data_IF_858985235175
#
_entry.id   IF_858985235175
#
_cell.length_a   1.000
_cell.length_b   1.000
_cell.length_c   1.000
_cell.angle_alpha   90.00
_cell.angle_beta   90.00
_cell.angle_gamma   90.00
#
_symmetry.space_group_name_H-M   'P 1'
#
loop_
_entity.id
_entity.type
_entity.pdbx_description
1 polymer ?
#
# COMPACT_ATOMS: atom_id res chain seq x y z
N UNK A 1 21.17 57.76 7.46
CA UNK A 1 20.91 57.77 8.69
C UNK A 1 20.83 56.06 9.35
N UNK A 2 21.56 55.55 10.00
CA UNK A 2 21.39 54.34 10.60
C UNK A 2 20.55 53.37 10.15
N UNK A 3 21.90 52.21 9.64
CA UNK A 3 22.56 50.94 10.23
C UNK A 3 21.31 49.52 10.36
N UNK A 4 21.82 48.56 9.66
CA UNK A 4 21.72 47.01 9.50
C UNK A 4 21.91 46.56 11.02
N UNK A 5 21.24 45.25 11.27
CA UNK A 5 21.54 43.85 10.01
C UNK A 5 20.45 42.74 10.73
N UNK A 6 20.90 41.56 10.39
CA UNK A 6 20.74 40.31 10.40
C UNK A 6 19.39 39.03 10.54
N UNK A 7 19.83 38.34 9.71
CA UNK A 7 18.56 36.57 10.28
C UNK A 7 19.87 36.00 10.59
N UNK A 8 19.27 34.79 11.42
CA UNK A 8 18.51 33.81 11.60
C UNK A 8 17.94 33.06 12.99
N UNK A 9 16.88 32.00 12.66
CA UNK A 9 17.24 31.02 13.63
C UNK A 9 15.45 30.35 13.98
N UNK A 10 15.11 29.35 13.63
CA UNK A 10 14.44 27.87 14.25
C UNK A 10 13.67 27.56 15.42
N UNK A 11 13.33 26.78 15.11
CA UNK A 11 12.02 26.08 16.45
C UNK A 11 10.45 26.07 16.46
N UNK A 12 9.63 25.26 16.48
CA UNK A 12 9.71 23.75 16.76
C UNK A 12 8.09 23.58 16.68
N UNK A 13 8.14 22.29 16.38
CA UNK A 13 6.85 21.62 16.94
C UNK A 13 5.44 21.72 16.60
N UNK A 14 4.59 21.02 15.70
CA UNK A 14 3.46 20.07 16.12
C UNK A 14 2.47 20.14 17.51
N UNK A 15 1.20 19.60 17.59
CA UNK A 15 0.47 18.88 16.70
C UNK A 15 -1.03 19.38 17.04
N UNK A 16 -1.67 18.90 16.09
CA UNK A 16 -3.32 17.89 16.53
C UNK A 16 -4.75 18.70 17.01
N UNK A 17 -5.47 18.90 16.20
CA UNK A 17 -7.08 17.96 16.22
C UNK A 17 -7.80 18.43 15.33
N UNK A 18 -8.33 17.86 14.17
CA UNK A 18 -9.34 17.19 14.81
C UNK A 18 -10.20 16.22 13.73
N UNK A 19 -10.27 15.33 13.32
CA UNK A 19 -11.27 14.41 12.86
C UNK A 19 -12.46 13.64 13.74
N UNK A 20 -13.38 13.78 13.82
CA UNK A 20 -13.88 12.49 15.03
C UNK A 20 -14.62 11.36 14.23
N UNK A 21 -14.96 9.92 14.90
CA UNK A 21 -14.88 8.71 14.16
C UNK A 21 -13.80 7.94 13.66
N UNK A 22 -13.89 6.65 13.47
CA UNK A 22 -12.75 5.88 13.22
C UNK A 22 -12.05 4.87 14.56
N UNK A 23 -12.72 5.68 15.62
CA UNK A 23 -12.06 4.85 17.00
C UNK A 23 -12.00 3.39 16.65
N UNK A 24 -13.19 2.34 15.77
CA UNK A 24 -13.02 1.20 15.42
C UNK A 24 -12.09 0.36 14.93
N UNK A 25 -11.73 0.97 13.97
CA UNK A 25 -10.89 0.45 12.92
C UNK A 25 -9.83 0.36 13.42
N UNK A 26 -8.43 1.51 14.18
CA UNK A 26 -7.60 1.52 14.29
C UNK A 26 -7.10 0.22 15.41
N UNK A 27 -8.45 0.11 16.21
CA UNK A 27 -8.30 -0.80 17.48
C UNK A 27 -8.42 -2.57 16.94
N UNK A 28 -8.35 -2.27 15.73
CA UNK A 28 -8.47 -4.24 15.45
C UNK A 28 -7.05 -4.31 14.38
N UNK A 29 -6.09 -2.98 14.45
CA UNK A 29 -4.87 -3.08 13.64
C UNK A 29 -4.01 -3.24 14.83
N UNK A 30 -4.29 -2.59 15.62
CA UNK A 30 -3.46 -2.05 16.94
C UNK A 30 -3.59 -3.90 18.02
N UNK A 31 -4.49 -4.60 17.70
CA UNK A 31 -4.99 -5.91 18.31
C UNK A 31 -4.30 -6.96 17.76
N UNK A 32 -3.74 -7.24 16.26
CA UNK A 32 -3.47 -8.18 15.38
C UNK A 32 -1.79 -8.33 15.64
N UNK A 33 -0.85 -7.57 16.16
CA UNK A 33 0.08 -7.54 16.22
C UNK A 33 0.80 -8.31 17.73
N UNK A 34 0.17 -8.06 18.63
CA UNK A 34 -0.02 -8.69 20.11
C UNK A 34 -1.20 -9.37 20.72
N UNK A 35 -0.59 -10.84 20.67
CA UNK A 35 -1.10 -11.78 21.64
C UNK A 35 -1.57 -13.42 21.00
N UNK A 36 -0.19 -13.58 20.99
CA UNK A 36 0.20 -14.95 21.55
C UNK A 36 0.32 -15.02 23.28
N UNK A 37 -0.70 -16.20 23.43
CA UNK A 37 -0.40 -16.69 24.89
C UNK A 37 -2.05 -16.89 25.81
N UNK A 38 -2.37 -17.30 25.96
CA UNK A 38 -3.83 -17.61 27.37
C UNK A 38 -4.50 -17.28 27.42
N UNK A 39 -5.58 -18.26 27.46
CA UNK A 39 -6.80 -18.24 28.53
C UNK A 39 -8.48 -17.79 27.78
N UNK A 40 -9.33 -18.87 27.62
CA UNK A 40 -10.33 -19.00 27.76
C UNK A 40 -11.23 -17.67 28.30
N UNK A 41 -11.64 -16.28 27.77
CA UNK A 41 -12.79 -15.50 28.77
C UNK A 41 -14.33 -15.69 27.99
N UNK A 42 -15.06 -17.00 28.97
CA UNK A 42 -16.33 -16.65 28.42
C UNK A 42 -16.71 -15.21 29.07
N UNK A 43 -17.76 -14.50 27.89
CA UNK A 43 -18.67 -13.66 28.30
C UNK A 43 -19.48 -14.40 28.74
N UNK A 44 -20.54 -14.19 30.03
CA UNK A 44 -21.33 -14.21 30.30
C UNK A 44 -22.46 -12.72 30.26
N UNK A 45 -23.05 -12.95 29.55
CA UNK A 45 -24.21 -11.72 29.31
C UNK A 45 -24.88 -11.59 30.19
N UNK A 46 -25.20 -10.40 31.61
CA UNK A 46 -26.45 -10.59 32.18
C UNK A 46 -26.78 -9.32 31.86
N UNK A 47 -28.80 -8.98 31.41
CA UNK A 47 -29.11 -7.72 31.19
C UNK A 47 -29.43 -7.00 32.61
N UNK A 48 -28.98 -6.35 32.90
CA UNK A 48 -29.88 -5.12 33.63
C UNK A 48 -30.16 -3.83 32.55
N UNK A 49 -31.83 -4.09 32.63
CA UNK A 49 -32.40 -2.84 32.11
C UNK A 49 -32.14 -1.67 32.69
N UNK A 50 -31.93 -0.57 32.53
CA UNK A 50 -33.06 0.67 32.69
C UNK A 50 -32.73 1.98 31.87
N UNK A 51 -33.82 1.42 31.45
CA UNK A 51 -34.84 2.74 29.98
C UNK A 51 -34.56 4.05 30.21
N UNK A 52 -34.15 4.66 29.98
CA UNK A 52 -34.31 6.40 29.68
C UNK A 52 -34.30 6.81 28.76
N UNK A 53 -34.91 6.60 27.62
CA UNK A 53 -35.09 6.92 26.11
C UNK A 53 -34.68 8.62 26.20
N UNK A 54 -33.36 9.25 25.33
CA UNK A 54 -33.44 10.77 25.55
C UNK A 54 -34.45 10.94 23.91
N UNK A 55 -35.52 11.83 23.81
CA UNK A 55 -36.07 11.83 22.47
C UNK A 55 -35.51 12.97 21.85
N UNK A 56 -34.88 12.14 20.76
CA UNK A 56 -34.15 12.68 19.56
C UNK A 56 -35.30 12.44 18.49
N UNK A 57 -35.19 13.73 18.34
CA UNK A 57 -36.18 13.73 16.50
C UNK A 57 -35.77 13.68 15.88
N UNK A 58 -35.73 12.72 14.44
CA UNK A 58 -34.26 12.53 13.29
C UNK A 58 -34.31 14.14 12.99
N UNK A 59 -33.30 14.30 13.26
CA UNK A 59 -32.31 15.40 12.02
C UNK A 59 -32.89 14.95 10.97
N UNK A 60 -33.02 16.04 9.83
CA UNK A 60 -33.62 15.96 8.24
C UNK A 60 -32.45 14.91 7.89
N UNK A 61 -32.43 13.52 7.17
CA UNK A 61 -31.53 13.05 6.42
C UNK A 61 -31.65 13.25 5.75
N UNK A 62 -30.50 14.26 5.10
CA UNK A 62 -30.23 14.92 3.57
C UNK A 62 -29.07 14.14 3.60
N UNK A 63 -28.46 12.91 3.51
CA UNK A 63 -27.48 12.63 2.80
C UNK A 63 -27.64 11.67 1.49
N UNK A 64 -28.11 12.81 1.27
CA UNK A 64 -27.46 12.67 -0.69
C UNK A 64 -26.69 13.17 -1.49
N UNK A 65 -25.19 13.25 -0.35
CA UNK A 65 -23.91 13.32 -1.33
C UNK A 65 -23.92 11.74 -1.88
N UNK A 66 -23.48 11.66 -3.05
CA UNK A 66 -23.04 10.59 -4.10
C UNK A 66 -21.64 10.48 -2.86
N UNK A 67 -21.96 9.26 -2.35
CA UNK A 67 -20.50 8.58 -2.90
C UNK A 67 -19.10 9.15 -3.38
N UNK A 68 -17.97 9.91 -2.66
CA UNK A 68 -16.99 9.81 -3.56
C UNK A 68 -16.44 8.94 -4.55
N UNK A 69 -16.48 8.99 -5.72
CA UNK A 69 -16.71 7.90 -6.55
C UNK A 69 -15.13 7.90 -6.65
N UNK A 70 -14.23 6.67 -6.67
CA UNK A 70 -13.43 6.31 -6.42
C UNK A 70 -12.35 6.73 -7.50
N UNK A 71 -11.43 7.58 -7.16
CA UNK A 71 -10.41 8.25 -8.17
C UNK A 71 -10.06 7.22 -8.86
N UNK A 72 -10.12 6.85 -10.77
CA UNK A 72 -9.30 5.88 -11.44
C UNK A 72 -7.95 5.94 -11.58
N UNK A 73 -7.32 6.99 -10.87
CA UNK A 73 -6.04 6.54 -10.66
C UNK A 73 -5.12 7.61 -9.61
N UNK A 74 -4.35 7.26 -8.94
CA UNK A 74 -3.34 7.96 -7.97
C UNK A 74 -2.12 7.88 -8.95
N UNK A 75 -1.39 9.21 -8.83
CA UNK A 75 0.15 9.76 -8.71
C UNK A 75 0.86 9.29 -7.42
N UNK A 76 2.10 8.62 -7.70
CA UNK A 76 2.83 7.81 -6.63
C UNK A 76 3.89 8.32 -6.97
N UNK A 77 5.20 8.96 -5.83
CA UNK A 77 6.45 9.20 -6.07
C UNK A 77 7.04 7.60 -5.17
N UNK A 78 8.52 7.27 -5.74
CA UNK A 78 8.87 6.07 -5.22
C UNK A 78 10.53 6.47 -4.31
N UNK A 79 10.30 6.21 -3.19
CA UNK A 79 11.56 6.07 -2.40
C UNK A 79 12.16 5.05 -2.11
N UNK A 80 13.58 5.47 -2.81
CA UNK A 80 14.50 4.70 -2.32
C UNK A 80 15.47 4.92 -1.92
N UNK A 81 16.29 4.08 -1.06
CA UNK A 81 17.44 4.28 -0.82
C UNK A 81 18.67 3.65 -0.93
N UNK A 82 20.08 4.27 -1.39
CA UNK A 82 20.79 3.98 -1.56
C UNK A 82 22.15 3.62 -0.25
N UNK A 83 22.14 2.54 0.38
CA UNK A 83 23.11 2.55 1.34
C UNK A 83 24.38 2.21 0.94
N UNK A 84 25.94 2.74 1.22
CA UNK A 84 26.96 2.49 1.41
C UNK A 84 27.28 1.48 2.22
N UNK A 85 28.12 0.19 1.80
CA UNK A 85 28.38 -0.84 3.02
C UNK A 85 30.13 -0.87 2.79
N UNK A 86 30.70 -0.25 3.21
CA UNK A 86 32.35 -0.19 3.16
C UNK A 86 32.64 -1.03 3.86
N UNK A 87 31.97 -1.56 4.98
CA UNK A 87 32.56 -3.05 5.40
C UNK A 87 32.14 -4.48 4.82
N UNK A 88 31.29 -4.32 3.94
CA UNK A 88 31.05 -5.55 2.77
C UNK A 88 32.16 -5.82 1.53
N UNK A 89 33.40 -6.48 1.69
CA UNK A 89 33.88 -7.11 0.83
C UNK A 89 33.44 -6.91 -0.76
N UNK A 90 32.38 -7.59 -0.82
CA UNK A 90 31.39 -8.23 -1.86
C UNK A 90 30.44 -6.82 -2.77
N UNK A 91 29.55 -6.27 -1.60
CA UNK A 91 28.83 -5.27 -2.02
C UNK A 91 28.75 -3.96 -1.23
N UNK A 92 29.72 -2.79 -1.86
CA UNK A 92 29.98 -1.56 -2.08
C UNK A 92 28.43 -0.26 -1.58
N UNK A 93 27.66 -1.29 -2.41
CA UNK A 93 26.01 -0.51 -2.47
C UNK A 93 25.08 -1.68 -2.17
N UNK A 94 24.06 -0.98 -1.67
CA UNK A 94 22.99 -1.68 -1.31
C UNK A 94 21.86 -0.85 -2.03
N UNK A 95 20.26 -1.32 -2.28
CA UNK A 95 19.22 -0.65 -2.92
C UNK A 95 18.71 -1.29 -2.28
N UNK A 96 17.61 -0.91 -1.04
CA UNK A 96 16.33 -0.77 -0.64
C UNK A 96 15.23 0.69 -0.79
N UNK A 97 13.94 -0.21 -0.66
CA UNK A 97 12.69 0.37 -1.72
C UNK A 97 12.14 0.50 0.25
N UNK A 98 12.22 2.04 0.67
CA UNK A 98 11.31 2.55 1.67
C UNK A 98 10.11 2.76 1.84
N UNK A 99 9.40 3.13 0.41
CA UNK A 99 8.13 3.09 0.39
C UNK A 99 7.37 3.76 -1.25
N UNK A 100 6.56 4.06 -0.83
CA UNK A 100 5.45 4.97 -1.64
C UNK A 100 4.77 6.21 -1.36
N UNK A 101 4.82 7.31 -2.00
CA UNK A 101 4.54 8.31 -1.39
C UNK A 101 3.27 9.08 -2.28
N UNK A 102 2.47 9.49 -1.80
CA UNK A 102 1.33 10.02 -3.04
C UNK A 102 1.38 11.19 -3.39
N UNK A 103 1.65 11.68 -4.69
CA UNK A 103 1.93 13.04 -5.43
C UNK A 103 0.33 13.49 -6.10
N UNK A 104 0.64 14.64 -5.56
CA UNK A 104 -0.40 15.57 -6.25
C UNK A 104 -0.52 15.75 -7.55
N UNK A 105 -1.66 15.77 -8.25
CA UNK A 105 -1.41 14.92 -9.93
C UNK A 105 -0.88 16.74 -10.61
N UNK A 106 -0.55 17.76 -10.24
CA UNK A 106 0.37 18.78 -10.32
C UNK A 106 1.47 18.24 -10.36
N UNK A 107 1.98 17.63 -9.63
CA UNK A 107 3.53 16.96 -9.46
C UNK A 107 3.97 16.47 -10.30
N UNK A 108 3.94 16.37 -11.47
CA UNK A 108 4.03 15.53 -12.77
C UNK A 108 5.34 15.81 -13.26
N UNK A 109 6.31 16.29 -12.65
CA UNK A 109 8.07 16.02 -13.08
C UNK A 109 8.67 14.63 -12.62
N UNK A 110 8.29 14.11 -13.51
CA UNK A 110 9.29 13.49 -14.22
C UNK A 110 10.55 13.02 -14.07
N UNK A 111 11.13 12.58 -12.42
CA UNK A 111 12.68 12.32 -13.00
C UNK A 111 13.00 12.03 -11.08
N UNK A 112 14.29 11.73 -10.86
CA UNK A 112 14.90 11.09 -9.99
C UNK A 112 15.52 12.74 -8.85
N UNK A 113 15.38 12.63 -7.90
CA UNK A 113 16.09 13.83 -7.21
C UNK A 113 16.57 13.33 -5.52
N UNK A 114 17.12 13.82 -5.48
CA UNK A 114 18.26 13.51 -3.92
C UNK A 114 17.02 13.78 -3.06
N UNK A 115 16.53 13.50 -2.23
CA UNK A 115 16.09 14.60 -0.51
C UNK A 115 16.72 14.46 0.45
N UNK A 116 17.78 13.36 0.65
CA UNK A 116 18.24 13.17 2.11
C UNK A 116 19.44 12.82 1.32
N UNK A 117 20.92 13.48 1.61
CA UNK A 117 22.18 12.84 1.82
C UNK A 117 22.64 13.07 2.99
N UNK A 118 23.57 11.82 3.59
CA UNK A 118 24.05 11.37 4.53
C UNK A 118 25.51 10.49 4.40
N UNK A 119 26.34 10.29 5.50
CA UNK A 119 27.69 9.64 5.60
C UNK A 119 26.97 8.05 5.74
N UNK A 120 26.10 8.01 5.45
CA UNK A 120 25.49 6.11 5.44
C UNK A 120 24.75 6.09 4.83
N UNK A 121 24.68 7.00 3.45
CA UNK A 121 23.74 6.87 2.23
C UNK A 121 22.27 8.09 1.82
N UNK A 122 21.90 7.91 0.38
CA UNK A 122 21.66 8.87 -0.10
C UNK A 122 20.29 8.02 -0.17
N UNK A 123 19.05 9.11 0.05
CA UNK A 123 17.47 9.06 -0.55
C UNK A 123 17.09 9.40 -1.67
N UNK A 124 16.30 9.11 -2.40
CA UNK A 124 16.30 9.55 -3.96
C UNK A 124 14.92 9.25 -3.97
N UNK A 125 14.36 10.17 -4.32
CA UNK A 125 12.46 10.15 -4.84
C UNK A 125 12.05 10.20 -6.59
N UNK A 126 12.00 9.29 -6.73
CA UNK A 126 11.89 9.42 -8.29
C UNK A 126 10.11 9.49 -8.50
N UNK A 127 9.85 10.55 -9.11
CA UNK A 127 8.45 11.20 -9.13
C UNK A 127 7.91 10.74 -10.69
N UNK A 128 6.45 10.81 -10.68
CA UNK A 128 5.44 10.21 -12.19
C UNK A 128 5.36 8.99 -12.42
N UNK A 129 5.14 8.45 -11.69
CA UNK A 129 4.28 6.97 -11.56
C UNK A 129 2.63 7.40 -11.27
N UNK A 130 2.31 6.50 -12.05
CA UNK A 130 0.77 6.54 -11.91
C UNK A 130 -0.08 4.67 -11.69
N UNK A 131 -0.16 5.06 -10.65
CA UNK A 131 -1.25 3.92 -10.46
C UNK A 131 -2.73 3.69 -10.51
N UNK A 132 -2.93 2.48 -11.48
CA UNK A 132 -4.05 2.22 -12.01
C UNK A 132 -4.67 0.85 -11.67
N UNK A 133 -5.98 0.00 -10.42
CA UNK A 133 -6.47 -0.90 -11.01
C UNK A 133 -6.81 -1.08 -12.10
N UNK A 134 -7.25 -2.57 -12.33
CA UNK A 134 -7.61 -3.26 -13.52
C UNK A 134 -8.63 -4.54 -12.70
N UNK A 135 -9.68 -4.73 -13.34
CA UNK A 135 -10.56 -5.81 -13.43
C UNK A 135 -10.48 -7.07 -13.03
N UNK A 136 -9.30 -7.10 -14.27
CA UNK A 136 -8.46 -8.44 -14.63
C UNK A 136 -7.56 -9.42 -13.33
N UNK A 137 -7.44 -8.09 -12.43
CA UNK A 137 -6.17 -8.02 -11.34
C UNK A 137 -6.89 -8.55 -9.89
N UNK A 138 -8.15 -8.24 -9.79
CA UNK A 138 -8.79 -8.54 -8.86
C UNK A 138 -8.67 -9.31 -8.03
N UNK A 139 -8.00 -10.73 -8.21
CA UNK A 139 -8.40 -11.89 -7.54
C UNK A 139 -6.85 -11.34 -6.85
N UNK A 140 -5.48 -10.85 -7.55
CA UNK A 140 -4.23 -10.50 -6.91
C UNK A 140 -4.35 -9.44 -5.99
N UNK A 141 -5.10 -8.25 -6.35
CA UNK A 141 -5.63 -7.53 -5.45
C UNK A 141 -5.81 -7.98 -4.07
N UNK A 142 -7.06 -8.28 -3.84
CA UNK A 142 -7.79 -9.34 -2.90
C UNK A 142 -7.03 -9.81 -2.24
N UNK A 143 -5.80 -11.20 -2.94
CA UNK A 143 -4.78 -12.12 -2.33
C UNK A 143 -3.58 -11.07 -1.54
N UNK A 144 -3.59 -9.95 -1.91
CA UNK A 144 -2.57 -9.01 -1.59
C UNK A 144 -3.04 -8.07 -0.31
N UNK A 145 -4.45 -8.09 -0.03
CA UNK A 145 -4.80 -7.56 0.85
C UNK A 145 -5.17 -8.54 1.96
N UNK A 146 -5.07 -9.82 2.23
CA UNK A 146 -5.44 -10.94 2.79
C UNK A 146 -4.25 -11.16 3.73
N UNK A 147 -2.70 -10.69 3.14
CA UNK A 147 -1.36 -11.08 3.14
C UNK A 147 -1.41 -10.47 4.84
N UNK A 148 -0.57 -11.08 5.54
CA UNK A 148 -0.09 -10.13 6.78
C UNK A 148 -0.02 -8.74 6.84
N UNK A 149 0.88 -8.79 5.75
CA UNK A 149 1.49 -7.28 5.83
C UNK A 149 1.03 -6.86 3.87
N UNK A 150 0.05 -6.36 3.63
CA UNK A 150 -0.44 -6.16 2.35
C UNK A 150 1.06 -4.94 1.53
N UNK A 151 1.19 -5.28 0.48
CA UNK A 151 2.50 -5.15 -0.01
C UNK A 151 2.12 -3.70 -1.06
N UNK A 152 3.35 -3.06 -1.97
CA UNK A 152 3.12 -2.55 -2.98
C UNK A 152 4.27 -3.17 -3.87
N UNK A 153 4.37 -3.20 -4.93
CA UNK A 153 5.55 -3.40 -5.71
C UNK A 153 6.20 -2.31 -6.74
N UNK A 154 7.42 -2.23 -6.64
CA UNK A 154 7.91 -1.53 -7.63
C UNK A 154 8.91 -2.18 -8.10
N UNK A 155 8.73 -2.51 -9.81
CA UNK A 155 9.91 -3.16 -10.69
C UNK A 155 10.67 -2.06 -11.24
N UNK A 156 12.35 -2.35 -11.61
CA UNK A 156 12.97 -1.52 -11.66
C UNK A 156 13.68 -2.06 -12.69
N UNK A 157 14.11 -1.27 -13.47
CA UNK A 157 15.63 -1.63 -14.69
C UNK A 157 16.84 -1.18 -13.69
N UNK A 158 18.14 -1.80 -14.67
CA UNK A 158 19.51 -1.72 -14.20
C UNK A 158 19.51 -0.29 -15.07
N UNK A 159 19.49 0.89 -14.09
CA UNK A 159 19.87 2.03 -15.04
C UNK A 159 21.53 2.12 -15.52
N UNK A 160 21.78 3.64 -16.26
CA UNK A 160 23.25 2.98 -17.45
C UNK A 160 24.25 3.37 -15.88
N UNK A 161 23.66 4.30 -14.71
CA UNK A 161 24.55 4.41 -14.03
C UNK A 161 24.97 3.19 -12.81
N UNK A 162 24.41 1.87 -13.03
CA UNK A 162 24.17 0.66 -12.32
C UNK A 162 22.90 1.03 -11.29
N UNK A 163 22.61 1.87 -11.15
CA UNK A 163 21.14 2.72 -9.61
C UNK A 163 20.44 1.43 -10.47
N UNK A 164 18.97 1.17 -9.77
CA UNK A 164 17.84 0.91 -9.99
C UNK A 164 16.99 1.60 -10.32
N UNK A 165 16.25 2.19 -11.31
CA UNK A 165 15.35 2.90 -12.26
C UNK A 165 14.07 2.12 -12.26
N UNK A 166 13.02 2.80 -10.85
CA UNK A 166 11.66 2.40 -11.24
C UNK A 166 11.08 2.72 -12.19
N UNK A 167 10.22 2.04 -13.30
CA UNK A 167 9.52 1.94 -14.27
C UNK A 167 8.12 1.77 -14.01
N UNK A 168 7.69 0.82 -13.27
CA UNK A 168 6.10 0.23 -12.69
C UNK A 168 6.01 0.42 -11.17
N UNK A 169 4.85 0.31 -11.06
CA UNK A 169 4.61 0.54 -9.75
C UNK A 169 3.21 0.06 -10.00
N UNK A 170 3.08 -1.28 -9.30
CA UNK A 170 2.06 -2.03 -9.29
C UNK A 170 1.56 -2.37 -7.70
N UNK A 171 0.05 -3.23 -7.88
CA UNK A 171 -0.43 -3.64 -6.79
C UNK A 171 -0.58 -5.54 -6.53
N UNK A 172 -0.91 -5.55 -7.65
CA UNK A 172 -0.88 -7.20 -8.60
C UNK A 172 0.23 -7.89 -8.12
N UNK A 173 -0.26 -8.69 -7.11
CA UNK A 173 1.09 -9.99 -6.72
C UNK A 173 1.32 -10.78 -7.78
N UNK A 174 0.45 -11.06 -9.20
CA UNK A 174 0.74 -11.40 -10.26
C UNK A 174 1.98 -11.38 -11.28
N UNK A 175 1.41 -9.83 -11.18
CA UNK A 175 2.52 -8.70 -12.03
C UNK A 175 3.77 -9.21 -11.50
N UNK A 176 3.86 -8.06 -10.28
CA UNK A 176 5.53 -8.56 -9.70
C UNK A 176 6.36 -9.83 -10.10
N UNK A 177 5.52 -11.19 -9.87
CA UNK A 177 6.06 -12.87 -10.05
C UNK A 177 6.59 -12.52 -11.52
N UNK A 178 5.57 -11.94 -12.30
CA UNK A 178 5.69 -12.33 -13.80
C UNK A 178 7.36 -11.98 -14.26
N UNK A 179 7.09 -10.42 -13.42
CA UNK A 179 8.56 -9.80 -13.40
C UNK A 179 9.49 -10.67 -12.99
N UNK A 180 9.67 -10.81 -12.13
CA UNK A 180 10.78 -11.79 -10.67
C UNK A 180 11.19 -12.69 -11.60
N UNK A 181 10.80 -13.55 -12.13
CA UNK A 181 11.09 -13.83 -13.57
C UNK A 181 11.55 -13.63 -14.95
N UNK A 182 12.61 -12.31 -14.69
CA UNK A 182 12.80 -12.17 -16.05
C UNK A 182 14.29 -11.60 -15.24
N UNK A 183 14.94 -11.99 -16.61
CA UNK A 183 17.01 -11.75 -15.90
C UNK A 183 17.01 -10.10 -15.96
N UNK A 184 16.78 -9.30 -16.37
CA UNK A 184 16.92 -7.68 -16.29
C UNK A 184 16.33 -6.43 -15.51
N UNK A 185 15.32 -7.24 -14.71
CA UNK A 185 14.23 -6.48 -14.05
C UNK A 185 14.60 -7.20 -12.69
N UNK A 186 14.55 -6.08 -11.56
CA UNK A 186 14.31 -5.95 -9.88
C UNK A 186 12.91 -5.41 -9.92
N UNK A 187 12.31 -6.63 -8.61
CA UNK A 187 11.26 -6.38 -8.28
C UNK A 187 11.76 -6.20 -6.80
N UNK A 188 10.78 -4.69 -6.03
CA UNK A 188 11.19 -4.08 -5.01
C UNK A 188 9.87 -4.27 -4.16
N UNK A 189 9.85 -4.49 -2.69
CA UNK A 189 8.47 -4.20 -2.25
C UNK A 189 8.59 -3.50 -0.88
N UNK A 190 7.28 -2.82 -0.89
CA UNK A 190 7.18 -2.17 0.52
C UNK A 190 5.73 -2.12 1.11
N UNK A 191 5.98 -1.67 2.36
CA UNK A 191 4.49 -1.87 2.84
C UNK A 191 3.61 -0.45 2.07
N UNK A 192 2.00 -1.22 1.96
CA UNK A 192 1.03 -0.38 1.35
C UNK A 192 0.85 0.66 1.92
N UNK A 193 0.66 2.26 1.70
CA UNK A 193 0.60 3.56 2.78
C UNK A 193 -1.45 3.13 2.81
N UNK A 194 -1.98 3.45 4.07
CA UNK A 194 -3.19 3.67 4.28
C UNK A 194 -4.12 4.40 3.08
N UNK A 195 -3.85 5.41 2.28
CA UNK A 195 -4.35 5.72 1.51
C UNK A 195 -4.40 5.11 0.55
N UNK A 196 -3.58 3.71 -0.20
CA UNK A 196 -3.77 3.24 -1.41
C UNK A 196 -4.71 1.70 -0.92
N UNK A 197 -4.25 1.80 0.30
CA UNK A 197 -4.94 0.28 1.05
C UNK A 197 -6.64 0.78 0.84
N UNK A 198 -6.67 1.76 1.61
CA UNK A 198 -8.24 1.64 1.46
C UNK A 198 -8.72 2.17 -0.01
N UNK A 199 -8.00 2.46 -1.18
CA UNK A 199 -8.62 2.62 -2.68
C UNK A 199 -8.93 0.84 -3.06
N UNK A 200 -7.51 0.43 -2.46
CA UNK A 200 -8.35 -0.54 -3.69
C UNK A 200 -9.04 -1.80 -2.33
N UNK A 201 -8.82 -1.75 -1.19
CA UNK A 201 -10.42 -2.56 -0.37
C UNK A 201 -11.22 -1.41 -1.12
N UNK A 202 -11.84 -0.41 -1.00
CA UNK A 202 -13.28 -0.55 -1.97
C UNK A 202 -13.15 -0.66 -3.28
N UNK A 203 -12.41 -0.67 -3.88
CA UNK A 203 -12.40 -1.21 -5.48
C UNK A 203 -12.69 -2.42 -5.35
N UNK A 204 -12.20 -3.24 -4.99
CA UNK A 204 -12.34 -4.60 -4.42
C UNK A 204 -13.65 -5.25 -4.34
N UNK A 205 -13.88 -4.17 -3.07
CA UNK A 205 -15.40 -4.50 -2.74
C UNK A 205 -16.74 -4.40 -3.82
N UNK A 206 -16.23 -3.37 -4.27
CA UNK A 206 -17.41 -3.06 -5.59
C UNK A 206 -17.33 -4.12 -6.63
N UNK A 207 -15.92 -4.84 -7.01
CA UNK A 207 -15.58 -5.33 -8.37
C UNK A 207 -15.88 -6.48 -8.35
N UNK A 208 -15.14 -7.37 -6.83
CA UNK A 208 -14.90 -8.87 -6.57
C UNK A 208 -16.54 -9.44 -6.22
N UNK A 209 -16.78 -9.75 -7.34
CA UNK A 209 -17.64 -11.21 -7.14
C UNK A 209 -16.82 -12.30 -7.29
N UNK A 210 -16.84 -13.41 -6.31
CA UNK A 210 -16.30 -14.43 -6.29
C UNK A 210 -17.18 -15.54 -7.48
N UNK A 211 -16.40 -16.06 -8.41
CA UNK A 211 -16.58 -16.79 -9.52
C UNK A 211 -16.41 -18.34 -8.65
N UNK A 212 -17.71 -19.12 -8.83
CA UNK A 212 -17.25 -20.30 -8.23
C UNK A 212 -16.55 -21.08 -9.04
N UNK A 213 -15.18 -21.05 -9.06
CA UNK A 213 -14.24 -21.64 -9.52
C UNK A 213 -14.92 -23.32 -9.95
N UNK A 214 -15.43 -23.61 -11.48
CA UNK A 214 -15.91 -25.00 -11.26
C UNK A 214 -14.68 -25.69 -11.79
N UNK A 215 -13.96 -26.60 -11.00
CA UNK A 215 -13.07 -27.49 -11.27
C UNK A 215 -13.16 -28.71 -12.66
N UNK A 216 -12.63 -28.33 -13.56
CA UNK A 216 -12.63 -29.11 -14.97
C UNK A 216 -12.40 -30.28 -14.89
N UNK A 217 -13.14 -31.38 -14.81
CA UNK A 217 -13.39 -32.74 -14.62
C UNK A 217 -12.58 -33.34 -15.83
N UNK A 218 -11.17 -33.87 -15.45
CA UNK A 218 -10.91 -34.76 -16.58
C UNK A 218 -11.07 -35.41 -16.87
N UNK A 219 -11.10 -35.65 -18.25
CA UNK A 219 -11.98 -36.33 -19.22
C UNK A 219 -11.41 -37.90 -18.98
N UNK A 220 -11.39 -39.22 -18.66
CA UNK A 220 -10.75 -40.26 -18.63
C UNK A 220 -9.91 -40.22 -19.91
N UNK A 221 -8.65 -40.72 -20.43
CA UNK A 221 -8.54 -40.86 -21.20
C UNK A 221 -8.86 -42.63 -21.55
N UNK A 222 -9.74 -42.58 -22.74
CA UNK A 222 -10.68 -44.07 -23.12
C UNK A 222 -9.52 -44.67 -23.52
N UNK A 223 -9.78 -46.01 -22.59
CA UNK A 223 -8.78 -47.18 -22.88
C UNK A 223 -9.51 -47.27 -24.55
N UNK A 224 -7.60 -46.83 -25.48
CA UNK A 224 -7.30 -47.23 -26.93
C UNK A 224 -8.45 -48.93 -26.94
N UNK A 225 -8.77 -48.96 -28.03
CA UNK A 225 -9.39 -50.18 -28.90
C UNK A 225 -8.57 -51.09 -29.38
N UNK A 226 -8.56 -52.27 -29.06
CA UNK A 226 -7.58 -53.39 -29.69
C UNK A 226 -7.18 -52.78 -31.31
N UNK A 227 -5.63 -53.28 -31.16
CA UNK A 227 -5.48 -52.91 -32.69
C UNK A 227 -5.48 -54.70 -32.94
N UNK A 228 -6.75 -54.97 -34.28
CA UNK A 228 -6.76 -56.02 -34.61
C UNK A 228 -5.67 -56.19 -36.10
#
# INVERSE_FOLDING_TARGET
MSLSPQNPALNGELWLAIQPDWGWRLAWYASCVRLRGAKQITYRYEPHMNESKPDLSPAPTSSNAPDPALPDSFHVGVLMERRDRPDSRWLRESWDLLGVVLEAASASTEGRRCIRQSDHGEQYLWSGFRVRLHRDELESYYHNLLSTEPKIFVITHTGADGAPEPFLVSLSYDEANAYETGCEEMVYSAVLPPVLYSWVEQYVLENYAPERRIKRKRDRPGKGGECE
#
